data_IF_712672229561
#
_entry.id   IF_712672229561
#
_cell.length_a   1.000
_cell.length_b   1.000
_cell.length_c   1.000
_cell.angle_alpha   90.00
_cell.angle_beta   90.00
_cell.angle_gamma   90.00
#
_symmetry.space_group_name_H-M   'P 1'
#
loop_
_entity.id
_entity.type
_entity.pdbx_description
1 polymer ?
#
# COMPACT_ATOMS: atom_id res chain seq x y z
N UNK A 1 3.78 1.34 -21.01
CA UNK A 1 3.62 2.08 -19.99
C UNK A 1 3.24 0.84 -18.16
N UNK A 2 4.12 0.75 -17.61
CA UNK A 2 3.29 -0.41 -16.34
C UNK A 2 2.30 -0.12 -15.93
N UNK A 3 1.82 -0.80 -16.37
CA UNK A 3 0.20 -0.79 -15.41
C UNK A 3 0.59 -0.60 -14.10
N UNK A 4 0.12 -0.16 -12.76
CA UNK A 4 0.23 0.11 -11.80
C UNK A 4 -0.25 -1.47 -11.24
N UNK A 5 0.80 -2.80 -11.85
CA UNK A 5 0.47 -4.34 -11.52
C UNK A 5 1.06 -4.92 -9.97
N UNK A 6 1.48 -3.98 -9.26
CA UNK A 6 1.68 -4.23 -7.87
C UNK A 6 0.60 -2.95 -6.81
N UNK A 7 -0.44 -2.42 -7.00
CA UNK A 7 -1.01 -2.07 -6.06
C UNK A 7 -1.60 -3.00 -4.90
N UNK A 8 -1.41 -1.95 -3.63
CA UNK A 8 -1.55 -2.31 -2.30
C UNK A 8 -2.30 -1.41 -2.24
N UNK A 9 -3.63 -1.92 -0.93
CA UNK A 9 -3.74 -0.68 -0.37
C UNK A 9 -3.68 -1.69 1.41
N UNK A 10 -3.90 -0.25 2.24
CA UNK A 10 -3.88 -0.65 3.65
C UNK A 10 -5.08 -0.83 4.65
N UNK A 11 -5.49 -1.32 5.93
CA UNK A 11 -6.50 -1.36 6.12
C UNK A 11 -7.17 -0.23 7.25
N UNK A 12 -6.44 1.28 6.80
CA UNK A 12 -6.82 2.86 6.48
C UNK A 12 -7.32 2.98 5.38
N UNK A 13 -7.45 2.34 3.85
CA UNK A 13 -7.94 3.00 2.85
C UNK A 13 -6.59 3.14 1.95
N UNK A 14 -5.96 3.57 2.64
CA UNK A 14 -4.69 4.26 1.31
C UNK A 14 -4.05 3.36 0.80
N UNK A 15 -3.78 3.73 -0.66
CA UNK A 15 -3.39 2.74 -1.57
C UNK A 15 -1.87 3.62 -2.13
N UNK A 16 -0.98 2.30 -2.12
CA UNK A 16 0.09 2.39 -2.53
C UNK A 16 0.92 1.02 -3.44
N UNK A 17 2.11 1.70 -4.07
CA UNK A 17 2.74 0.47 -4.59
C UNK A 17 3.18 -0.26 -3.65
N UNK A 18 3.33 -1.42 -4.24
CA UNK A 18 3.56 -2.93 -3.16
C UNK A 18 5.26 -2.67 -2.62
N UNK A 19 6.13 -2.15 -3.07
CA UNK A 19 7.11 -2.21 -3.25
C UNK A 19 7.26 -1.03 -1.83
N UNK A 20 7.09 0.51 -1.95
CA UNK A 20 6.54 1.52 -1.04
C UNK A 20 5.93 1.15 0.43
N UNK A 21 4.68 0.72 0.60
CA UNK A 21 4.08 0.06 1.68
C UNK A 21 5.26 -0.86 2.33
N UNK A 22 5.78 -1.95 1.79
CA UNK A 22 6.66 -2.68 2.35
C UNK A 22 7.86 -1.85 3.48
N UNK A 23 8.55 -0.87 2.47
CA UNK A 23 9.29 -0.52 3.00
C UNK A 23 9.01 0.60 4.36
N UNK A 24 7.84 1.20 3.79
CA UNK A 24 7.34 2.14 5.34
C UNK A 24 6.83 1.39 6.24
N UNK A 25 6.73 0.04 6.26
CA UNK A 25 6.38 -0.98 7.46
C UNK A 25 7.37 -1.45 7.83
N UNK A 26 8.74 -1.39 7.41
CA UNK A 26 9.81 -1.79 7.67
C UNK A 26 10.71 -0.79 8.44
N UNK A 27 10.31 0.34 7.78
CA UNK A 27 11.43 1.65 8.48
C UNK A 27 10.61 2.12 9.78
N UNK A 28 9.03 2.41 9.67
CA UNK A 28 8.02 3.44 10.83
C UNK A 28 7.37 2.51 11.24
N UNK A 29 6.83 1.56 10.52
CA UNK A 29 5.41 0.81 11.49
C UNK A 29 4.26 1.41 11.02
N UNK A 30 4.04 2.72 9.99
CA UNK A 30 2.65 3.19 10.05
C UNK A 30 2.44 3.42 8.23
N UNK A 31 1.48 3.93 8.39
CA UNK A 31 1.00 4.60 6.81
C UNK A 31 1.28 5.81 6.75
N UNK A 32 2.18 5.68 5.70
CA UNK A 32 2.55 7.51 4.72
C UNK A 32 1.82 8.43 4.98
N UNK A 33 0.14 8.25 4.72
CA UNK A 33 -0.54 9.49 4.61
C UNK A 33 -1.15 9.77 6.06
N UNK A 34 -1.65 8.56 6.56
CA UNK A 34 -2.55 9.09 8.21
C UNK A 34 -1.81 8.46 8.75
N UNK A 35 -0.61 8.21 8.79
CA UNK A 35 0.54 7.71 9.85
C UNK A 35 -0.32 6.47 11.13
N UNK A 36 -1.27 6.15 10.74
CA UNK A 36 -1.75 4.81 11.53
C UNK A 36 -0.92 3.52 11.40
N UNK A 37 -0.70 3.43 12.80
CA UNK A 37 0.39 2.18 12.86
C UNK A 37 0.11 0.87 12.04
N UNK A 38 1.07 0.35 11.11
CA UNK A 38 0.95 -0.72 10.31
C UNK A 38 1.81 -1.95 10.58
N UNK A 39 1.84 -3.03 10.48
CA UNK A 39 2.15 -4.20 10.69
C UNK A 39 2.57 -5.15 8.94
N UNK A 40 3.29 -5.72 8.80
CA UNK A 40 3.07 -6.73 7.77
C UNK A 40 1.55 -7.35 7.16
N UNK A 41 0.79 -7.24 8.29
CA UNK A 41 -0.42 -8.04 7.82
C UNK A 41 -1.41 -6.81 7.81
N UNK A 42 -0.90 -5.76 7.59
CA UNK A 42 -1.98 -4.51 8.12
C UNK A 42 -2.59 -3.78 6.47
N UNK A 43 -1.61 -4.68 5.34
CA UNK A 43 -1.76 -4.26 3.85
C UNK A 43 -2.49 -5.79 2.70
N UNK A 44 -2.44 -5.70 1.83
CA UNK A 44 -3.69 -6.70 1.11
C UNK A 44 -3.16 -5.83 -0.85
N UNK A 45 -2.43 -7.01 -1.44
CA UNK A 45 -2.76 -6.46 -3.38
C UNK A 45 -3.83 -6.45 -3.16
N UNK A 46 -4.34 -5.27 -4.14
CA UNK A 46 -5.60 -4.90 -5.11
C UNK A 46 -5.63 -4.74 -6.58
N UNK A 47 -6.06 -4.99 -7.13
CA UNK A 47 -6.43 -5.32 -8.85
C UNK A 47 -7.27 -3.84 -9.07
N UNK A 48 -6.74 -2.65 -9.15
CA UNK A 48 -7.64 -1.58 -9.99
C UNK A 48 -8.09 -2.02 -11.48
N UNK A 49 -9.51 -2.06 -11.53
CA UNK A 49 -9.70 -1.99 -13.15
C UNK A 49 -9.22 -0.79 -13.65
N UNK A 50 -8.45 -1.08 -14.37
CA UNK A 50 -8.32 -0.10 -15.47
C UNK A 50 -9.20 1.33 -15.72
N UNK A 51 -8.91 2.55 -15.23
CA UNK A 51 -10.04 3.06 -15.25
C UNK A 51 -9.75 4.11 -16.32
N UNK A 52 -10.67 3.76 -17.58
CA UNK A 52 -10.28 4.56 -18.82
C UNK A 52 -10.61 6.45 -17.85
#
# INVERSE_FOLDING_TARGET
MDALVEAASTICGHIFCLKCIKASIQAQKKCPTCRRKLTKNNFHRVYLPLSD
#
